data_IF_572078905956
#
_entry.id   IF_572078905956
#
_cell.length_a   1.000
_cell.length_b   1.000
_cell.length_c   1.000
_cell.angle_alpha   90.00
_cell.angle_beta   90.00
_cell.angle_gamma   90.00
#
_symmetry.space_group_name_H-M   'P 1'
#
loop_
_entity.id
_entity.type
_entity.pdbx_description
1 polymer ?
#
# COMPACT_ATOMS: atom_id res chain seq x y z
N UNK A 1 7.52 -12.93 -11.28
CA UNK A 1 6.75 -14.51 -11.10
C UNK A 1 6.28 -14.79 -12.16
N UNK A 2 5.98 -15.93 -12.98
CA UNK A 2 5.26 -16.32 -14.18
C UNK A 2 3.60 -16.32 -13.56
N UNK A 3 3.35 -16.49 -12.75
CA UNK A 3 2.10 -16.83 -12.78
C UNK A 3 1.20 -14.84 -12.85
N UNK A 4 1.97 -13.75 -12.04
CA UNK A 4 1.34 -13.02 -12.19
C UNK A 4 1.26 -12.30 -13.59
N UNK A 5 1.83 -12.62 -14.80
CA UNK A 5 1.97 -12.48 -15.95
C UNK A 5 1.08 -12.80 -16.38
N UNK A 6 0.42 -13.95 -16.13
CA UNK A 6 -0.72 -14.85 -17.06
C UNK A 6 -2.31 -13.87 -16.71
N UNK A 7 -2.33 -13.64 -15.24
CA UNK A 7 -3.33 -12.80 -15.03
C UNK A 7 -3.56 -11.58 -15.90
N UNK A 8 -3.84 -11.22 -17.31
CA UNK A 8 -3.98 -9.67 -17.79
C UNK A 8 -5.17 -9.04 -16.80
N UNK A 9 -5.92 -9.33 -15.91
CA UNK A 9 -6.60 -8.69 -15.63
C UNK A 9 -6.67 -8.05 -13.88
N UNK A 10 -5.03 -8.13 -13.73
CA UNK A 10 -4.48 -7.75 -12.53
C UNK A 10 -3.38 -6.44 -12.88
N UNK A 11 -3.37 -6.09 -11.78
CA UNK A 11 -2.47 -4.67 -11.87
C UNK A 11 -1.67 -4.85 -10.74
N UNK A 12 -0.48 -4.15 -10.35
CA UNK A 12 -0.12 -3.63 -8.25
C UNK A 12 0.76 -3.05 -8.49
N UNK A 13 1.10 -2.19 -7.48
CA UNK A 13 1.96 -1.38 -7.57
C UNK A 13 2.72 -2.13 -5.72
N UNK A 14 3.87 -1.48 -5.76
CA UNK A 14 4.41 -1.35 -4.07
C UNK A 14 5.34 -0.48 -3.51
N UNK A 15 5.57 0.05 -2.49
CA UNK A 15 6.16 0.47 -1.94
C UNK A 15 6.94 0.06 -1.12
N UNK A 16 8.38 0.19 -1.22
CA UNK A 16 9.25 -0.82 -0.79
C UNK A 16 9.76 -0.69 0.58
N UNK A 17 9.40 0.88 1.07
CA UNK A 17 10.09 1.84 2.22
C UNK A 17 8.66 2.74 2.64
N UNK A 18 8.20 2.75 3.07
CA UNK A 18 7.32 3.21 3.99
C UNK A 18 7.49 3.26 5.28
N UNK A 19 7.72 5.30 6.04
CA UNK A 19 8.27 5.20 7.27
C UNK A 19 7.16 5.11 7.97
N UNK A 20 6.73 3.84 8.56
CA UNK A 20 6.02 3.95 9.49
C UNK A 20 5.85 2.24 9.91
N UNK A 21 4.99 2.15 11.05
CA UNK A 21 5.05 0.08 11.60
C UNK A 21 3.94 -0.15 10.54
N UNK A 22 4.46 -1.66 10.04
CA UNK A 22 3.12 -2.65 9.91
C UNK A 22 1.90 -2.18 10.48
N UNK A 23 1.85 -2.02 11.88
CA UNK A 23 0.46 -2.14 12.27
C UNK A 23 -0.03 -1.08 12.05
N UNK A 24 0.07 0.23 12.01
CA UNK A 24 -0.39 1.18 11.19
C UNK A 24 -0.74 1.25 9.83
N UNK A 25 -0.03 0.68 9.30
CA UNK A 25 0.01 0.76 8.02
C UNK A 25 -1.32 -0.59 7.36
N UNK A 26 -1.18 -1.33 8.46
CA UNK A 26 -2.04 -2.24 8.19
C UNK A 26 -3.93 -1.98 7.86
N UNK A 27 -3.89 -0.96 8.74
CA UNK A 27 -5.01 -0.31 9.64
C UNK A 27 -5.98 0.34 8.13
N UNK A 28 -4.98 1.09 7.38
CA UNK A 28 -5.21 2.09 6.55
C UNK A 28 -5.56 1.05 5.56
N UNK A 29 -4.45 -0.02 5.19
CA UNK A 29 -4.68 -1.08 3.98
C UNK A 29 -5.95 -1.86 4.20
N UNK A 30 -5.97 -2.42 5.30
CA UNK A 30 -7.41 -3.08 5.54
C UNK A 30 -8.56 -2.25 5.20
N UNK A 31 -8.79 -0.75 5.34
CA UNK A 31 -10.01 0.09 5.03
C UNK A 31 -10.48 0.07 3.73
N UNK A 32 -9.39 -0.22 2.66
CA UNK A 32 -9.61 -0.15 1.40
C UNK A 32 -9.69 -1.60 0.85
N UNK A 33 -9.40 -2.61 1.14
CA UNK A 33 -9.55 -4.00 1.09
C UNK A 33 -11.06 -4.18 0.24
N UNK A 34 -11.22 -4.76 -0.69
CA UNK A 34 -11.87 -5.34 -1.28
C UNK A 34 -13.29 -4.12 -1.65
N UNK A 35 -13.20 -2.81 -1.83
CA UNK A 35 -13.43 -1.35 -2.38
C UNK A 35 -13.21 -1.36 -3.87
N UNK A 36 -14.14 -0.77 -4.63
CA UNK A 36 -13.80 -0.15 -5.54
C UNK A 36 -13.12 1.13 -6.01
N UNK A 37 -12.31 1.29 -6.91
CA UNK A 37 -11.46 2.54 -7.02
C UNK A 37 -11.98 3.87 -6.36
N UNK A 38 -12.92 4.21 -6.85
CA UNK A 38 -13.51 5.26 -6.14
C UNK A 38 -13.62 5.66 -4.61
N UNK A 39 -14.40 4.22 -4.43
CA UNK A 39 -14.32 4.26 -2.93
C UNK A 39 -13.30 4.63 -2.09
N UNK A 40 -11.93 3.86 -2.59
CA UNK A 40 -10.86 3.62 -1.93
C UNK A 40 -9.87 5.02 -2.14
N UNK A 41 -9.93 5.71 -2.56
CA UNK A 41 -9.39 7.04 -3.27
C UNK A 41 -10.11 7.83 -2.38
N UNK A 42 -11.54 7.92 -2.26
CA UNK A 42 -12.15 9.18 -1.36
C UNK A 42 -11.98 8.28 0.21
N UNK A 43 -11.60 7.44 0.57
CA UNK A 43 -11.43 7.04 2.04
C UNK A 43 -10.37 7.19 2.58
N UNK A 44 -9.22 7.24 1.37
CA UNK A 44 -7.59 7.45 1.79
C UNK A 44 -7.66 9.08 1.34
N UNK A 45 -8.48 10.10 0.57
CA UNK A 45 -8.39 11.24 0.34
C UNK A 45 -9.02 12.00 2.01
N UNK A 46 -9.75 11.44 1.98
CA UNK A 46 -10.95 12.32 3.37
C UNK A 46 -10.18 11.65 4.92
N UNK A 47 -9.33 10.41 4.99
CA UNK A 47 -8.29 9.72 6.14
C UNK A 47 -7.50 10.85 6.70
N UNK A 48 -7.43 11.00 8.52
CA UNK A 48 -6.64 12.29 9.06
C UNK A 48 -5.67 11.14 9.36
N UNK A 49 -5.30 10.04 8.89
CA UNK A 49 -4.10 9.00 9.29
C UNK A 49 -2.81 9.49 8.06
N UNK A 50 -1.59 10.33 8.80
CA UNK A 50 -0.63 10.67 7.65
C UNK A 50 -0.24 9.41 6.51
N UNK A 51 -0.69 8.67 6.91
CA UNK A 51 0.07 7.38 6.40
C UNK A 51 -0.70 7.25 5.16
N UNK A 52 -2.02 7.46 5.13
CA UNK A 52 -3.31 7.49 4.12
C UNK A 52 -2.23 7.97 2.75
N UNK A 53 -1.52 9.15 3.06
CA UNK A 53 -1.27 9.80 1.65
C UNK A 53 -0.33 8.97 0.73
N UNK A 54 0.83 7.99 1.73
CA UNK A 54 1.50 7.19 1.38
C UNK A 54 0.71 6.54 0.79
N UNK A 55 -0.12 5.65 0.94
CA UNK A 55 -1.64 4.70 0.53
C UNK A 55 -1.56 5.25 -0.54
N UNK A 56 -2.16 6.54 -0.58
CA UNK A 56 -3.16 6.63 -1.78
C UNK A 56 -2.09 7.00 -3.18
N UNK A 57 -0.77 7.38 -3.23
CA UNK A 57 0.33 7.27 -3.94
C UNK A 57 0.53 6.04 -4.76
N UNK A 58 0.70 4.86 -3.00
CA UNK A 58 0.68 3.36 -4.01
C UNK A 58 -0.37 3.06 -4.83
N UNK A 59 -1.80 3.51 -4.21
CA UNK A 59 -2.82 3.18 -4.73
C UNK A 59 -2.91 3.90 -6.70
N UNK A 60 -2.70 4.98 -6.16
CA UNK A 60 -2.46 6.21 -8.02
C UNK A 60 -1.45 5.26 -8.80
N UNK A 61 -0.69 4.92 -8.01
CA UNK A 61 0.65 3.69 -9.13
C UNK A 61 0.14 2.74 -9.57
N UNK A 62 -0.52 1.79 -8.94
CA UNK A 62 -1.29 0.98 -9.30
C UNK A 62 -2.07 1.17 -10.22
N UNK A 63 -3.04 1.93 -10.11
CA UNK A 63 -4.24 2.46 -11.29
C UNK A 63 -3.63 2.53 -12.71
N UNK A 64 -2.49 3.69 -12.53
CA UNK A 64 -1.62 3.80 -13.95
C UNK A 64 -1.40 2.65 -14.14
N UNK A 65 -0.86 1.77 -13.44
CA UNK A 65 -0.33 0.68 -14.16
C UNK A 65 -0.96 0.19 -14.79
N UNK A 66 -2.34 -0.40 -14.26
CA UNK A 66 -3.87 -1.07 -14.77
C UNK A 66 -4.11 -0.50 -16.05
N UNK A 67 -4.08 0.61 -16.53
CA UNK A 67 -4.88 1.69 -17.33
C UNK A 67 -3.20 1.47 -18.15
N UNK A 68 -2.05 2.11 -18.10
CA UNK A 68 -1.16 2.39 -19.42
C UNK A 68 -0.43 0.42 -19.81
N UNK A 69 -0.32 -0.23 -18.95
CA UNK A 69 0.57 -1.59 -19.10
C UNK A 69 -0.41 -2.62 -19.39
N UNK A 70 -1.67 -2.77 -19.08
CA UNK A 70 -2.73 -3.77 -19.32
C UNK A 70 -4.04 -3.22 -19.89
N UNK A 71 -4.44 -1.79 -20.27
CA UNK A 71 -5.48 -1.36 -20.84
C UNK A 71 -6.68 -1.70 -19.68
N UNK A 72 -6.23 -1.77 -18.83
CA UNK A 72 -7.80 -2.02 -17.84
C UNK A 72 -8.44 -0.78 -17.38
N UNK A 73 -10.24 -1.45 -17.68
CA UNK A 73 -10.94 -0.14 -16.92
C UNK A 73 -10.96 0.05 -15.97
N UNK A 74 -10.52 1.61 -15.64
CA UNK A 74 -10.67 1.79 -14.35
C UNK A 74 -11.84 1.73 -13.34
N UNK A 75 -12.87 1.83 -14.40
CA UNK A 75 -14.80 2.03 -13.49
C UNK A 75 -15.05 0.76 -13.07
N UNK A 76 -13.71 -0.52 -13.74
CA UNK A 76 -14.62 -1.81 -13.31
C UNK A 76 -13.06 -2.53 -12.25
N UNK A 77 -12.33 -1.73 -11.91
CA UNK A 77 -11.14 -1.61 -10.88
C UNK A 77 -11.88 -2.12 -8.92
N UNK A 78 -11.21 -2.79 -8.80
CA UNK A 78 -11.18 -3.14 -7.07
C UNK A 78 -10.33 -3.25 -6.63
N UNK A 79 -10.21 -2.78 -5.35
CA UNK A 79 -8.62 -3.35 -4.58
C UNK A 79 -8.80 -4.71 -3.95
N UNK A 80 -8.56 -5.33 -4.73
CA UNK A 80 -8.45 -7.16 -4.19
C UNK A 80 -7.38 -7.13 -3.14
N UNK A 81 -6.96 -7.04 -3.43
CA UNK A 81 -5.55 -6.56 -2.24
C UNK A 81 -5.02 -5.74 -1.46
N UNK A 82 -4.48 -5.77 -0.47
CA UNK A 82 -3.47 -4.86 0.23
C UNK A 82 -2.91 -5.47 1.48
N UNK A 83 -1.47 -5.94 1.32
CA UNK A 83 -0.85 -6.46 1.78
C UNK A 83 0.77 -5.66 2.87
N UNK A 84 0.61 -5.75 4.00
CA UNK A 84 1.92 -4.97 4.50
C UNK A 84 2.75 -5.82 5.00
N UNK A 85 3.92 -5.84 4.63
CA UNK A 85 4.96 -6.58 4.93
C UNK A 85 5.78 -5.63 5.67
N UNK A 86 6.79 -6.62 6.31
CA UNK A 86 7.96 -5.95 7.43
C UNK A 86 9.09 -5.85 5.76
N UNK A 87 10.01 -4.61 6.12
CA UNK A 87 10.94 -3.85 5.25
C UNK A 87 12.29 -3.77 6.49
N UNK A 88 12.60 -3.09 6.68
CA UNK A 88 13.58 -2.72 7.80
C UNK A 88 13.13 -1.80 8.78
N UNK A 89 14.01 -2.11 9.59
CA UNK A 89 14.16 -1.21 11.06
C UNK A 89 15.34 -0.70 11.37
N UNK A 90 15.29 0.28 11.38
CA UNK A 90 16.63 0.92 11.33
C UNK A 90 17.05 1.03 12.99
N UNK A 91 18.11 0.95 13.31
CA UNK A 91 18.40 0.80 14.81
C UNK A 91 18.96 1.92 15.29
N UNK A 92 18.52 2.92 15.72
CA UNK A 92 19.65 4.15 16.04
C UNK A 92 20.48 4.10 17.44
N UNK A 93 21.30 4.34 18.42
CA UNK A 93 21.87 4.63 19.60
C UNK A 93 21.82 5.91 19.62
N UNK A 94 21.57 6.19 20.89
CA UNK A 94 21.62 7.78 20.94
C UNK A 94 22.21 7.80 22.34
N UNK A 95 23.24 8.20 22.76
CA UNK A 95 23.65 9.15 24.04
C UNK A 95 22.68 9.81 24.82
N UNK A 96 22.69 9.39 25.63
CA UNK A 96 22.16 9.85 26.97
C UNK A 96 23.10 10.51 27.85
N UNK A 97 22.61 11.32 28.67
CA UNK A 97 23.30 11.55 30.37
C UNK A 97 23.73 10.67 31.05
N UNK A 98 24.78 10.72 31.43
CA UNK A 98 25.29 9.64 32.15
C UNK A 98 25.76 8.30 31.85
N UNK A 99 26.02 8.71 30.32
CA UNK A 99 26.65 7.45 30.04
C UNK A 99 25.82 6.30 29.56
N UNK A 100 24.52 6.27 29.60
CA UNK A 100 23.29 5.77 28.84
C UNK A 100 23.23 5.85 27.59
N UNK A 101 22.93 4.83 26.76
CA UNK A 101 22.81 5.02 25.62
C UNK A 101 21.12 4.89 25.30
N UNK A 102 20.28 4.83 24.43
CA UNK A 102 18.84 4.28 24.30
C UNK A 102 18.96 4.17 22.70
N UNK A 103 18.21 2.76 22.33
CA UNK A 103 18.02 2.17 21.38
C UNK A 103 16.84 3.44 20.68
N UNK A 104 16.96 4.13 19.59
CA UNK A 104 15.98 4.57 19.23
C UNK A 104 15.38 3.24 17.69
N UNK A 105 14.36 2.75 17.34
CA UNK A 105 13.92 1.60 16.81
C UNK A 105 12.83 2.73 15.37
N UNK A 106 13.26 3.00 14.11
CA UNK A 106 12.41 3.69 13.08
C UNK A 106 11.96 2.57 12.04
N UNK A 107 11.01 2.15 12.32
CA UNK A 107 10.26 1.04 10.72
C UNK A 107 9.58 1.04 10.23
N UNK A 108 9.83 0.46 9.11
CA UNK A 108 9.77 0.87 7.21
C UNK A 108 8.79 -0.53 7.13
N UNK A 109 7.99 0.14 6.70
CA UNK A 109 7.21 -1.08 6.03
C UNK A 109 7.05 -1.53 4.58
N UNK A 110 6.47 -2.61 3.62
CA UNK A 110 6.30 -2.83 2.37
C UNK A 110 5.00 -2.54 2.37
N UNK A 111 4.33 -1.94 1.24
CA UNK A 111 3.37 -2.09 0.83
C UNK A 111 2.89 -2.75 -0.42
N UNK A 112 2.05 -3.49 -0.14
CA UNK A 112 2.08 -4.06 -1.97
C UNK A 112 0.05 -3.74 -2.04
N UNK A 113 -0.50 -3.78 -3.54
CA UNK A 113 -1.92 -2.83 -3.66
C UNK A 113 -1.95 -3.69 -4.94
N UNK A 114 -3.00 -4.74 -5.15
CA UNK A 114 -3.59 -5.36 -6.21
C UNK A 114 -4.55 -5.10 -6.49
N UNK A 115 -4.22 -4.69 -7.64
CA UNK A 115 -6.19 -4.21 -8.68
C UNK A 115 -6.67 -5.40 -9.08
N UNK A 116 -7.76 -5.69 -9.45
CA UNK A 116 -8.50 -6.80 -10.31
C UNK A 116 -9.64 -5.86 -10.98
N UNK A 117 -9.75 -6.38 -12.17
CA UNK A 117 -10.84 -5.85 -12.44
C UNK A 117 -11.96 -6.73 -12.93
N UNK A 118 -13.17 -6.49 -12.26
CA UNK A 118 -14.09 -7.24 -12.06
C UNK A 118 -15.08 -7.17 -13.31
N UNK A 119 -16.05 -7.99 -13.64
CA UNK A 119 -17.17 -7.92 -14.70
C UNK A 119 -18.11 -7.76 -14.36
N UNK A 120 -19.17 -6.95 -14.74
CA UNK A 120 -20.14 -6.49 -14.16
C UNK A 120 -21.43 -7.29 -14.40
N UNK A 121 -22.36 -7.83 -13.68
CA UNK A 121 -23.37 -8.68 -13.65
C UNK A 121 -23.09 -10.05 -13.12
N UNK A 122 -21.88 -10.27 -11.99
CA UNK A 122 -21.65 -11.31 -11.72
C UNK A 122 -21.27 -11.53 -10.15
#
# INVERSE_FOLDING_TARGET
>A
MADKIENKKQAYAKAKSIRTSGQKLNLVAKSIRGCNIKVAIDQLTFSKKRVSREVLKVLNSAIANAENNFGLDIDKLVVSEAYVGKSIVMKRMRARARGRAARILKPFSKLTILLKEIEEGK
#
